data_IF_494309081902
#
_entry.id   IF_494309081902
#
_cell.length_a   1.000
_cell.length_b   1.000
_cell.length_c   1.000
_cell.angle_alpha   90.00
_cell.angle_beta   90.00
_cell.angle_gamma   90.00
#
_symmetry.space_group_name_H-M   'P 1'
#
loop_
_entity.id
_entity.type
_entity.pdbx_description
1 polymer ?
#
# COMPACT_ATOMS: atom_id res chain seq x y z
N UNK A 1 -7.32 -32.91 7.08
CA UNK A 1 -6.97 -31.71 6.55
C UNK A 1 -7.67 -31.85 5.34
N UNK A 2 -8.78 -30.52 5.66
CA UNK A 2 -10.18 -30.62 4.62
C UNK A 2 -9.80 -30.11 2.99
N UNK A 3 -9.44 -30.13 2.32
CA UNK A 3 -9.53 -29.63 0.58
C UNK A 3 -10.83 -28.54 0.78
N UNK A 4 -11.78 -28.98 1.11
CA UNK A 4 -12.79 -27.33 1.84
C UNK A 4 -12.20 -26.47 2.06
N UNK A 5 -10.86 -26.27 3.07
CA UNK A 5 -10.81 -24.89 3.33
C UNK A 5 -9.60 -23.85 2.73
N UNK A 6 -9.18 -24.79 1.56
CA UNK A 6 -8.06 -24.19 1.04
C UNK A 6 -8.78 -23.71 -0.42
N UNK A 7 -10.42 -23.98 -0.93
CA UNK A 7 -10.76 -23.51 -1.97
C UNK A 7 -11.58 -22.46 -1.30
N UNK A 8 -11.68 -22.06 -0.27
CA UNK A 8 -12.36 -20.60 0.82
C UNK A 8 -11.88 -20.23 1.00
N UNK A 9 -10.32 -20.09 0.57
CA UNK A 9 -9.32 -18.83 0.72
C UNK A 9 -8.96 -17.90 -0.56
N UNK A 10 -8.81 -19.11 -1.57
CA UNK A 10 -8.97 -18.27 -3.05
C UNK A 10 -9.93 -17.56 -3.58
N UNK A 11 -10.95 -17.94 -3.38
CA UNK A 11 -12.67 -17.56 -3.48
C UNK A 11 -12.56 -15.87 -2.59
N UNK A 12 -11.91 -16.01 -1.77
CA UNK A 12 -12.02 -14.54 -1.06
C UNK A 12 -11.46 -13.36 -1.19
N UNK A 13 -9.54 -13.91 -1.92
CA UNK A 13 -9.00 -13.25 -2.29
C UNK A 13 -8.59 -12.81 -3.17
N UNK A 14 -8.04 -11.86 -3.85
CA UNK A 14 -7.58 -11.49 -5.12
C UNK A 14 -6.09 -10.18 -5.00
N UNK A 15 -5.50 -10.76 -5.76
CA UNK A 15 -4.12 -9.62 -5.66
C UNK A 15 -5.11 -8.20 -5.98
N UNK A 16 -4.46 -7.29 -5.66
CA UNK A 16 -5.10 -6.20 -5.52
C UNK A 16 -4.20 -5.06 -6.86
N UNK A 17 -4.80 -4.64 -7.87
CA UNK A 17 -4.57 -4.14 -9.04
C UNK A 17 -4.11 -2.59 -9.11
N UNK A 18 -3.51 -2.43 -9.67
CA UNK A 18 -2.33 -0.95 -10.08
C UNK A 18 -3.33 0.06 -9.50
N UNK A 19 -4.57 0.11 -9.92
CA UNK A 19 -5.51 1.25 -10.03
C UNK A 19 -6.17 1.43 -8.31
N UNK A 20 -5.95 0.52 -8.00
CA UNK A 20 -6.30 0.03 -6.02
C UNK A 20 -5.63 0.66 -5.59
N UNK A 21 -3.88 0.17 -6.22
CA UNK A 21 -2.54 1.03 -5.45
C UNK A 21 -2.28 2.23 -4.91
N UNK A 22 -2.64 2.88 -6.56
CA UNK A 22 -2.38 4.15 -6.89
C UNK A 22 -3.43 5.02 -6.24
N UNK A 23 -4.80 4.46 -6.12
CA UNK A 23 -6.19 5.22 -5.04
C UNK A 23 -5.44 4.97 -3.55
N UNK A 24 -4.33 4.13 -3.00
CA UNK A 24 -4.23 3.80 -1.46
C UNK A 24 -3.00 4.56 -1.81
N UNK A 25 -2.47 4.78 -2.86
CA UNK A 25 -1.36 5.72 -2.46
C UNK A 25 -1.43 6.89 -2.09
N UNK A 26 -2.43 7.71 -3.27
CA UNK A 26 -3.18 8.80 -3.02
C UNK A 26 -3.47 9.20 -1.67
N UNK A 27 -4.67 8.52 -1.12
CA UNK A 27 -4.86 8.65 0.27
C UNK A 27 -3.54 8.52 1.63
N UNK A 28 -3.13 8.27 1.03
CA UNK A 28 -1.58 7.49 2.46
C UNK A 28 -1.20 9.00 1.76
N UNK A 29 -0.70 9.58 0.74
CA UNK A 29 0.43 10.99 0.41
C UNK A 29 -0.65 12.16 0.99
N UNK A 30 -1.81 12.42 0.76
CA UNK A 30 -3.00 13.28 1.52
C UNK A 30 -3.03 13.51 2.76
N UNK A 31 -3.01 11.94 3.48
CA UNK A 31 -3.13 12.25 5.06
C UNK A 31 -1.87 12.45 5.54
N UNK A 32 -0.45 12.13 4.96
CA UNK A 32 0.90 13.00 5.32
C UNK A 32 1.07 14.26 4.80
N UNK A 33 0.62 14.69 3.63
CA UNK A 33 0.45 16.34 3.52
C UNK A 33 0.06 17.11 4.78
N UNK A 34 -1.44 16.72 4.71
CA UNK A 34 -2.11 17.30 5.74
C UNK A 34 -1.34 17.47 7.34
N UNK A 35 -0.78 16.14 7.61
CA UNK A 35 -0.49 16.34 8.99
C UNK A 35 1.21 16.67 8.91
N UNK A 36 1.79 16.59 8.20
CA UNK A 36 3.53 17.14 7.87
C UNK A 36 3.29 18.88 7.63
N UNK A 37 2.40 19.29 6.61
CA UNK A 37 2.74 20.38 6.00
C UNK A 37 2.17 21.84 6.77
N UNK A 38 1.15 21.64 7.58
CA UNK A 38 0.82 22.73 8.65
C UNK A 38 1.62 22.93 9.47
N UNK A 39 2.45 22.02 10.08
CA UNK A 39 3.86 22.03 11.12
C UNK A 39 4.93 23.02 10.30
N UNK A 40 5.23 22.47 9.36
CA UNK A 40 6.33 22.91 8.06
C UNK A 40 6.20 24.75 7.97
N UNK A 41 4.82 24.80 7.56
CA UNK A 41 4.92 26.39 7.44
C UNK A 41 4.49 27.12 8.86
N UNK A 42 4.08 26.53 9.44
CA UNK A 42 3.73 27.19 10.96
C UNK A 42 5.66 27.61 11.26
N UNK A 43 6.35 26.71 10.99
CA UNK A 43 7.87 26.75 11.22
C UNK A 43 8.73 27.37 10.74
N UNK A 44 8.24 27.45 9.37
CA UNK A 44 9.58 27.77 7.96
C UNK A 44 8.76 28.74 7.51
N UNK A 45 7.43 29.10 7.64
CA UNK A 45 6.81 30.25 7.25
C UNK A 45 6.09 29.69 5.58
N UNK A 46 5.34 30.87 4.67
CA UNK A 46 5.11 30.14 3.24
C UNK A 46 6.98 30.04 2.36
N UNK A 47 7.88 30.75 2.67
CA UNK A 47 8.75 30.64 2.18
C UNK A 47 9.61 28.98 2.25
N UNK A 48 8.94 28.42 2.61
CA UNK A 48 9.11 27.08 2.81
C UNK A 48 9.45 26.66 1.56
N UNK A 49 8.00 26.82 0.31
CA UNK A 49 8.40 26.36 -0.35
C UNK A 49 8.72 26.84 -1.65
N UNK A 50 9.53 28.36 -1.66
CA UNK A 50 10.41 28.80 -2.57
C UNK A 50 11.61 28.22 -2.30
N UNK A 51 12.49 27.23 -1.49
CA UNK A 51 13.19 26.65 -1.18
C UNK A 51 13.65 25.78 -2.18
N UNK A 52 14.91 25.77 -2.56
CA UNK A 52 15.32 24.31 -3.54
C UNK A 52 16.14 23.62 -2.40
N UNK A 53 16.39 23.47 -1.33
CA UNK A 53 16.89 23.11 -0.42
C UNK A 53 15.90 21.56 -0.26
N UNK A 54 16.58 20.59 -0.61
CA UNK A 54 16.26 19.31 -0.27
C UNK A 54 15.82 18.82 1.27
N UNK A 55 16.27 19.52 2.26
CA UNK A 55 16.33 19.64 3.84
C UNK A 55 16.42 20.91 4.22
N UNK A 56 15.63 21.73 4.47
CA UNK A 56 15.67 22.77 5.39
C UNK A 56 16.05 23.28 6.76
N UNK A 57 16.21 21.59 7.57
CA UNK A 57 16.51 21.69 8.79
C UNK A 57 16.56 20.84 9.53
N UNK A 58 16.11 20.59 11.07
CA UNK A 58 16.32 19.41 11.79
C UNK A 58 14.03 19.21 11.69
N UNK A 59 13.54 19.91 11.64
CA UNK A 59 12.13 19.65 11.90
C UNK A 59 11.44 19.61 10.53
N UNK A 60 12.30 19.96 9.50
CA UNK A 60 11.80 19.24 8.39
C UNK A 60 12.66 17.89 8.22
N UNK A 61 13.90 17.58 8.24
CA UNK A 61 14.03 16.31 7.78
C UNK A 61 13.64 15.52 8.87
N UNK A 62 12.72 15.63 10.39
CA UNK A 62 12.03 14.51 10.89
C UNK A 62 10.62 14.57 10.10
N UNK A 63 9.65 15.52 9.90
CA UNK A 63 8.61 15.33 9.09
C UNK A 63 8.58 14.95 8.03
N UNK A 64 9.41 15.22 7.06
CA UNK A 64 9.17 15.15 5.80
C UNK A 64 10.16 13.67 5.30
N UNK A 65 10.72 13.39 6.15
CA UNK A 65 11.60 12.09 6.17
C UNK A 65 11.69 10.93 6.89
N UNK A 66 11.86 11.39 8.26
CA UNK A 66 11.83 10.22 9.68
C UNK A 66 10.68 9.84 10.28
N UNK A 67 9.40 10.68 10.05
CA UNK A 67 7.98 10.32 10.36
C UNK A 67 7.28 9.52 9.66
N UNK A 68 7.44 9.88 7.93
CA UNK A 68 6.48 9.04 7.32
C UNK A 68 7.39 7.48 7.24
N UNK A 69 8.50 7.36 7.38
CA UNK A 69 9.57 6.15 7.35
C UNK A 69 9.22 5.33 8.44
N UNK A 70 8.79 5.63 9.90
CA UNK A 70 8.45 5.14 11.29
C UNK A 70 6.63 5.39 10.94
N UNK A 71 6.23 5.81 10.40
CA UNK A 71 4.48 5.76 10.32
C UNK A 71 4.20 4.41 9.19
N UNK A 72 5.02 4.38 8.11
CA UNK A 72 4.88 3.35 7.07
C UNK A 72 5.23 1.87 7.70
N UNK A 73 6.43 1.91 8.65
CA UNK A 73 7.11 0.72 8.69
C UNK A 73 5.98 0.30 10.08
N UNK A 74 5.89 1.39 10.73
CA UNK A 74 4.84 0.77 11.95
C UNK A 74 3.45 0.22 11.22
N UNK A 75 2.79 0.79 10.43
CA UNK A 75 1.23 0.54 9.97
C UNK A 75 1.86 -1.06 9.22
N UNK A 76 2.58 -1.19 8.48
CA UNK A 76 3.02 -2.22 8.09
C UNK A 76 3.30 -3.52 9.15
N UNK A 77 3.83 -3.58 10.28
CA UNK A 77 4.07 -4.68 11.09
C UNK A 77 2.85 -4.50 11.91
N UNK A 78 1.83 -3.58 12.21
CA UNK A 78 0.74 -3.80 12.91
C UNK A 78 -0.54 -4.03 12.45
N UNK A 79 -0.56 -3.57 10.71
CA UNK A 79 -1.38 -3.49 10.32
C UNK A 79 -1.46 -4.29 8.83
N UNK A 80 -0.23 -4.74 8.55
CA UNK A 80 0.18 -5.41 7.22
C UNK A 80 -0.70 -4.30 6.02
N UNK A 81 -0.67 -3.18 6.11
CA UNK A 81 -1.58 -2.05 5.21
C UNK A 81 -1.33 -0.99 5.99
N UNK A 82 -0.70 0.03 4.66
CA UNK A 82 -0.94 1.78 5.40
C UNK A 82 -2.80 2.31 5.28
N UNK A 83 -3.11 3.18 6.31
CA UNK A 83 -4.10 3.98 5.74
C UNK A 83 -4.94 3.57 4.56
N UNK A 84 -4.06 4.62 3.73
CA UNK A 84 -4.71 4.09 2.22
C UNK A 84 -5.09 2.61 2.27
N UNK A 85 -4.47 1.64 2.19
CA UNK A 85 -4.24 -0.04 1.77
C UNK A 85 -5.31 -0.29 2.88
N UNK A 86 -5.50 -0.01 3.65
CA UNK A 86 -6.89 -0.19 4.68
C UNK A 86 -8.32 0.35 4.14
N UNK A 87 -8.13 1.60 4.02
CA UNK A 87 -9.34 2.61 3.20
C UNK A 87 -9.67 1.49 1.67
N UNK A 88 -8.96 0.80 1.05
CA UNK A 88 -9.03 -0.10 -0.16
C UNK A 88 -9.62 -1.83 0.31
N UNK A 89 -9.64 -2.09 1.25
CA UNK A 89 -9.11 -3.34 1.94
C UNK A 89 -8.25 -4.47 1.64
N UNK A 90 -6.81 -3.74 1.56
CA UNK A 90 -5.82 -4.55 0.79
C UNK A 90 -4.83 -4.52 2.31
N UNK A 91 -4.10 -5.88 1.94
CA UNK A 91 -3.34 -6.02 2.94
C UNK A 91 -1.68 -6.82 2.41
N UNK A 92 -0.78 -6.34 2.95
CA UNK A 92 0.56 -7.48 2.55
C UNK A 92 0.42 -8.63 3.10
N UNK A 93 1.02 -9.80 2.14
CA UNK A 93 1.06 -10.79 2.97
C UNK A 93 2.47 -11.51 2.38
N UNK A 94 2.69 -13.32 2.71
CA UNK A 94 4.01 -13.11 2.37
C UNK A 94 3.44 -13.80 1.00
N UNK A 95 4.67 -13.90 0.29
CA UNK A 95 4.11 -14.31 -1.43
C UNK A 95 3.60 -15.96 -1.19
N UNK A 96 4.59 -16.84 -0.42
CA UNK A 96 4.53 -17.94 -0.13
C UNK A 96 3.41 -18.69 0.36
N UNK A 97 3.07 -17.79 1.46
CA UNK A 97 2.56 -18.64 2.95
C UNK A 97 1.29 -17.84 2.96
N UNK A 98 1.06 -16.99 2.42
CA UNK A 98 -0.27 -16.43 3.20
C UNK A 98 -0.25 -15.23 4.36
N UNK A 99 0.72 -15.35 5.00
CA UNK A 99 0.45 -15.13 6.86
C UNK A 99 1.52 -13.57 6.27
N UNK A 100 1.25 -13.13 7.83
CA UNK A 100 1.76 -11.90 7.69
C UNK A 100 3.28 -12.22 8.15
N UNK A 101 3.90 -10.85 6.89
CA UNK A 101 4.94 -10.89 6.43
C UNK A 101 6.20 -10.81 7.82
N UNK A 102 7.25 -11.02 7.92
CA UNK A 102 8.82 -10.74 8.59
C UNK A 102 8.88 -9.52 8.56
N UNK A 103 9.33 -8.67 9.52
CA UNK A 103 10.09 -7.36 9.49
C UNK A 103 10.95 -7.27 8.49
N UNK A 104 12.10 -8.13 8.42
CA UNK A 104 12.94 -8.35 7.23
C UNK A 104 12.02 -7.97 5.88
N UNK A 105 11.26 -8.56 5.57
CA UNK A 105 10.55 -8.40 4.22
C UNK A 105 10.07 -6.96 4.28
N UNK A 106 9.28 -6.43 5.66
CA UNK A 106 9.11 -5.29 5.27
C UNK A 106 10.27 -3.97 5.05
N UNK A 107 11.37 -4.53 5.76
CA UNK A 107 12.64 -3.65 5.20
C UNK A 107 13.04 -3.58 3.73
N UNK A 108 12.80 -5.29 3.52
CA UNK A 108 13.59 -5.22 1.83
C UNK A 108 12.62 -4.67 1.32
N UNK A 109 11.53 -4.97 1.55
CA UNK A 109 9.75 -3.70 0.73
C UNK A 109 10.65 -2.61 1.05
N UNK A 110 10.87 -1.98 1.68
CA UNK A 110 11.02 -0.59 1.97
C UNK A 110 11.80 0.18 1.23
N UNK A 111 13.04 -0.64 1.37
CA UNK A 111 14.52 -0.67 0.61
C UNK A 111 14.57 -0.15 -1.25
N UNK A 112 13.44 -1.66 -1.59
CA UNK A 112 12.82 -2.46 -2.62
C UNK A 112 11.98 -0.90 -3.50
N UNK A 113 11.35 -0.02 -2.67
CA UNK A 113 10.31 1.43 -3.06
C UNK A 113 11.91 2.16 -4.01
N UNK A 114 13.00 2.39 -3.16
CA UNK A 114 13.64 3.14 -3.60
C UNK A 114 14.11 2.43 -4.60
N UNK A 115 14.53 1.13 -5.15
CA UNK A 115 15.38 0.61 -6.53
C UNK A 115 14.00 0.73 -7.34
N UNK A 116 12.89 0.77 -7.53
CA UNK A 116 11.82 0.71 -7.88
C UNK A 116 11.48 1.76 -8.29
N UNK A 117 11.61 3.03 -7.90
CA UNK A 117 11.60 4.47 -8.38
C UNK A 117 12.68 4.97 -9.25
N UNK A 118 14.28 4.10 -8.74
CA UNK A 118 15.21 4.79 -9.86
C UNK A 118 14.88 4.99 -11.47
N UNK A 119 14.67 3.55 -11.82
CA UNK A 119 14.13 3.85 -13.00
C UNK A 119 13.16 4.44 -13.77
N UNK A 120 12.63 5.84 -13.30
CA UNK A 120 11.54 6.99 -13.45
C UNK A 120 10.22 5.58 -12.80
N UNK A 121 10.19 5.18 -11.89
CA UNK A 121 9.26 4.34 -11.02
C UNK A 121 8.81 2.77 -12.15
N UNK A 122 9.69 2.58 -12.85
CA UNK A 122 9.19 1.66 -14.07
C UNK A 122 8.68 0.55 -12.96
N UNK A 123 9.66 0.29 -11.98
CA UNK A 123 9.69 -1.04 -11.04
C UNK A 123 8.21 -1.00 -10.31
N UNK A 124 7.64 0.12 -9.62
CA UNK A 124 6.13 0.41 -9.52
C UNK A 124 5.31 0.17 -10.33
N UNK A 125 5.16 0.47 -11.83
CA UNK A 125 4.60 0.23 -12.87
C UNK A 125 4.45 -1.00 -13.13
N UNK A 126 5.11 -1.79 -13.09
CA UNK A 126 5.44 -2.92 -13.40
C UNK A 126 3.95 -4.10 -12.57
N UNK A 127 3.68 -3.28 -11.60
CA UNK A 127 1.63 -4.35 -10.96
C UNK A 127 1.30 -4.11 -12.26
N UNK A 128 0.88 -3.29 -12.94
CA UNK A 128 0.21 -3.07 -14.01
C UNK A 128 0.02 -4.58 -14.96
N UNK A 129 1.14 -4.86 -14.98
CA UNK A 129 1.60 -6.41 -16.16
C UNK A 129 1.77 -7.47 -15.90
N UNK A 130 2.39 -7.65 -14.41
CA UNK A 130 2.97 -9.27 -13.48
C UNK A 130 1.37 -9.48 -13.08
N UNK A 131 1.60 -10.68 -13.38
CA UNK A 131 0.80 -12.07 -13.28
C UNK A 131 -0.03 -11.71 -11.82
N UNK A 132 0.69 -11.67 -10.69
CA UNK A 132 0.61 -11.76 -9.02
C UNK A 132 0.47 -10.14 -8.72
N UNK A 133 0.37 -8.96 -9.62
CA UNK A 133 -0.02 -8.04 -9.09
C UNK A 133 1.13 -7.40 -8.48
N UNK A 134 3.02 -7.52 -8.46
CA UNK A 134 3.61 -7.58 -7.52
C UNK A 134 4.60 -6.28 -8.75
N UNK A 135 5.15 -5.32 -7.79
CA UNK A 135 6.09 -4.57 -8.40
C UNK A 135 7.63 -5.13 -7.86
N UNK A 136 8.46 -4.50 -8.79
CA UNK A 136 9.67 -4.86 -7.71
C UNK A 136 9.96 -5.46 -6.46
N UNK A 137 9.57 -4.11 -5.41
CA UNK A 137 10.01 -4.14 -4.19
C UNK A 137 8.73 -4.93 -3.69
N UNK A 138 7.82 -5.57 -4.43
CA UNK A 138 7.11 -6.79 -3.70
C UNK A 138 7.63 -7.85 -4.39
N UNK A 139 8.95 -8.16 -5.52
CA UNK A 139 9.43 -9.39 -5.86
C UNK A 139 10.41 -9.76 -4.80
N UNK A 140 11.52 -8.21 -4.32
CA UNK A 140 12.36 -8.14 -3.57
C UNK A 140 12.61 -9.05 -2.50
N UNK A 141 10.57 -8.58 -1.71
CA UNK A 141 10.28 -8.72 -0.59
C UNK A 141 9.36 -10.09 -0.12
N UNK A 142 9.87 -10.58 -1.39
CA UNK A 142 8.94 -12.11 -1.66
C UNK A 142 7.08 -11.64 -0.77
N UNK A 143 6.55 -10.66 -1.19
CA UNK A 143 5.31 -10.28 -0.47
C UNK A 143 4.53 -9.93 -1.70
N UNK A 144 3.02 -10.18 -1.52
CA UNK A 144 2.01 -9.48 -2.26
C UNK A 144 1.07 -9.03 -1.50
N UNK A 145 0.62 -7.83 -2.41
CA UNK A 145 -0.80 -7.31 -1.94
C UNK A 145 -1.78 -8.00 -2.01
N UNK A 146 -3.05 -8.21 -1.26
CA UNK A 146 -4.41 -8.68 -1.77
C UNK A 146 -5.26 -7.58 -0.98
N UNK A 147 -6.52 -7.86 -1.41
CA UNK A 147 -8.04 -7.28 -1.29
C UNK A 147 -9.11 -8.07 -1.32
N UNK A 148 -9.77 -7.78 -0.56
CA UNK A 148 -11.11 -8.76 -0.69
C UNK A 148 -11.41 -8.58 -2.23
N UNK A 149 -11.94 -9.71 -2.33
CA UNK A 149 -13.15 -9.94 -3.81
C UNK A 149 -14.41 -9.40 -3.27
N UNK A 150 -14.45 -8.16 -4.12
CA UNK A 150 -16.17 -7.86 -4.09
C UNK A 150 -16.74 -9.16 -4.61
N UNK A 151 -18.18 -9.25 -3.61
CA UNK A 151 -18.87 -10.69 -3.77
C UNK A 151 -19.64 -9.24 -4.74
N UNK A 152 -19.75 -9.51 -6.00
CA UNK A 152 -21.11 -9.17 -6.25
C UNK A 152 -22.44 -9.84 -6.30
N UNK A 153 -22.81 -9.06 -5.35
CA UNK A 153 -24.37 -9.78 -4.85
C UNK A 153 -24.96 -10.31 -6.16
N UNK A 154 -25.11 -11.42 -6.33
CA UNK A 154 -25.67 -11.66 -7.54
C UNK A 154 -27.77 -11.34 -6.76
N UNK A 155 -27.89 -10.64 -7.55
CA UNK A 155 -29.45 -10.41 -7.10
C UNK A 155 -29.99 -11.06 -7.65
N UNK A 156 -30.67 -12.22 -6.85
CA UNK A 156 -31.80 -12.82 -7.47
C UNK A 156 -32.60 -12.10 -7.70
N UNK A 157 -32.97 -12.06 -8.92
CA UNK A 157 -34.76 -11.44 -8.99
C UNK A 157 -35.58 -12.83 -9.24
N UNK A 158 -36.00 -13.06 -7.90
CA UNK A 158 -37.23 -13.74 -7.19
C UNK A 158 -38.05 -13.36 -8.41
N UNK A 159 -38.21 -13.60 -10.03
CA UNK A 159 -39.26 -14.43 -10.82
C UNK A 159 -40.69 -14.44 -10.18
N UNK A 160 -41.32 -13.92 -9.91
CA UNK A 160 -42.68 -14.25 -9.57
C UNK A 160 -43.76 -14.60 -10.67
N UNK A 161 -43.68 -16.06 -10.98
CA UNK A 161 -44.51 -16.38 -11.88
C UNK A 161 -45.56 -16.87 -11.60
N UNK A 162 -46.27 -16.42 -10.76
CA UNK A 162 -47.91 -16.63 -10.62
C UNK A 162 -48.95 -15.98 -11.19
N UNK A 163 -49.38 -17.18 -12.04
CA UNK A 163 -50.42 -17.00 -12.99
C UNK A 163 -50.90 -18.82 -13.06
#
# INVERSE_FOLDING_TARGET
>A
MDEQSTLRVGDRYQYAGFWSRVGAAVIDTVIICVLTYPILVAVYGWAYFDSDAVIQGGTDFVLSWLFPLIAVLSFWVYRQATPGKMAIRAKIVDANTGDKPSLRQYLIRYLGYIVATLPLGLGILWVAWDKRKQGWHDKLANTVVIGDKERTAEVAFSSNSDT
#
